data_IF_910186927366
#
_entry.id   IF_910186927366
#
_cell.length_a   1.000
_cell.length_b   1.000
_cell.length_c   1.000
_cell.angle_alpha   90.00
_cell.angle_beta   90.00
_cell.angle_gamma   90.00
#
_symmetry.space_group_name_H-M   'P 1'
#
loop_
_entity.id
_entity.type
_entity.pdbx_description
1 polymer ?
#
# COMPACT_ATOMS: atom_id res chain seq x y z
N UNK A 1 0.99 5.50 15.63
CA UNK A 1 0.23 4.71 14.71
C UNK A 1 1.10 4.35 13.61
N UNK A 2 1.14 4.92 13.14
CA UNK A 2 2.02 4.83 10.80
C UNK A 2 3.29 4.75 11.73
N UNK A 3 3.15 5.11 12.37
CA UNK A 3 5.13 5.31 13.11
C UNK A 3 5.52 4.14 13.71
N UNK A 4 4.76 3.53 14.42
CA UNK A 4 5.02 2.18 15.07
C UNK A 4 4.89 0.94 13.82
N UNK A 5 4.09 0.68 12.69
CA UNK A 5 4.28 0.24 11.72
C UNK A 5 5.37 0.36 11.17
N UNK A 6 6.11 1.67 10.69
CA UNK A 6 7.08 1.28 9.82
C UNK A 6 8.22 0.74 10.81
N UNK A 7 8.54 1.18 12.21
CA UNK A 7 9.55 0.62 13.05
C UNK A 7 9.23 -1.12 12.95
N UNK A 8 7.94 -1.39 12.06
CA UNK A 8 7.80 -2.98 13.03
C UNK A 8 8.14 -3.52 11.66
N UNK A 9 8.35 -2.60 10.56
CA UNK A 9 8.89 -3.51 9.06
C UNK A 9 10.60 -3.58 9.24
N UNK A 10 10.62 -2.03 10.13
CA UNK A 10 12.18 -1.89 9.90
C UNK A 10 13.08 -3.16 10.89
N UNK A 11 12.20 -3.76 12.18
CA UNK A 11 12.41 -4.64 13.12
C UNK A 11 12.29 -5.77 12.64
N UNK A 12 11.51 -5.91 11.55
CA UNK A 12 11.42 -7.42 11.24
C UNK A 12 12.67 -7.69 10.41
N UNK A 13 13.16 -6.80 9.25
CA UNK A 13 14.04 -6.95 8.49
C UNK A 13 15.47 -6.66 8.83
N UNK A 14 15.51 -6.52 10.15
CA UNK A 14 16.72 -6.66 10.93
C UNK A 14 17.14 -8.06 11.63
N UNK A 15 15.49 -8.29 11.93
CA UNK A 15 15.87 -9.65 12.66
C UNK A 15 15.71 -10.91 11.52
N UNK A 16 14.79 -10.50 10.76
CA UNK A 16 14.94 -11.99 9.62
C UNK A 16 15.18 -11.34 7.97
N UNK A 17 15.85 -10.69 7.89
CA UNK A 17 16.43 -9.79 6.63
C UNK A 17 16.50 -10.93 4.66
N UNK A 18 15.82 -11.86 5.28
CA UNK A 18 15.22 -12.97 3.59
C UNK A 18 14.07 -13.31 4.19
N UNK A 19 13.30 -12.72 5.12
CA UNK A 19 11.69 -12.88 5.15
C UNK A 19 11.44 -12.08 4.22
N UNK A 20 10.22 -12.26 3.47
CA UNK A 20 9.59 -11.21 2.56
C UNK A 20 8.66 -10.37 3.40
N UNK A 21 8.74 -9.09 3.75
CA UNK A 21 7.53 -8.74 4.42
C UNK A 21 6.57 -8.33 3.27
N UNK A 22 5.18 -8.26 3.72
CA UNK A 22 4.17 -7.60 2.65
C UNK A 22 2.88 -6.46 3.40
N UNK A 23 2.35 -5.81 2.72
CA UNK A 23 1.60 -5.01 3.71
C UNK A 23 0.58 -4.36 2.45
N UNK A 24 -0.90 -3.82 2.75
CA UNK A 24 -1.52 -3.31 1.51
C UNK A 24 -1.97 -2.06 1.81
N UNK A 25 -2.45 -1.03 1.09
CA UNK A 25 -2.71 0.09 0.76
C UNK A 25 -4.30 0.12 0.43
N UNK A 26 -5.36 0.36 0.91
CA UNK A 26 -6.29 0.36 0.33
C UNK A 26 -7.04 1.40 0.14
N UNK A 27 -7.55 1.48 -1.25
CA UNK A 27 -8.02 2.47 -2.55
C UNK A 27 -9.46 3.38 -1.85
N UNK A 28 -9.71 4.43 -2.07
CA UNK A 28 -11.35 5.08 -2.11
C UNK A 28 -11.83 5.56 -1.09
N UNK A 29 -10.83 5.97 -0.21
CA UNK A 29 -11.59 6.78 1.42
C UNK A 29 -11.43 7.94 1.57
N UNK A 30 -11.07 8.78 0.16
CA UNK A 30 -10.27 9.90 0.18
C UNK A 30 -9.22 10.40 0.20
N UNK A 31 -8.57 9.78 -0.18
CA UNK A 31 -6.81 10.14 -0.26
C UNK A 31 -6.39 10.38 -1.71
N UNK A 32 -5.13 11.25 -1.66
CA UNK A 32 -5.22 11.61 -3.20
C UNK A 32 -3.67 10.95 -3.25
N UNK A 33 -3.50 10.94 -5.08
CA UNK A 33 -2.78 9.60 -5.29
C UNK A 33 -1.43 10.08 -5.24
N UNK A 34 -1.19 11.39 -4.80
CA UNK A 34 0.37 11.95 -3.98
C UNK A 34 0.36 11.17 -2.61
N UNK A 35 -0.72 11.30 -2.02
CA UNK A 35 -0.42 10.98 -0.50
C UNK A 35 -0.20 9.16 -0.84
N UNK A 36 -1.24 8.57 -1.52
CA UNK A 36 -0.67 7.07 -1.82
C UNK A 36 0.89 6.61 -2.32
N UNK A 37 1.29 7.62 -3.28
CA UNK A 37 2.85 7.39 -3.72
C UNK A 37 3.56 7.78 -2.54
N UNK A 38 3.51 8.54 -1.96
CA UNK A 38 4.15 8.99 -0.48
C UNK A 38 4.35 7.84 0.47
N UNK A 39 2.74 7.03 0.80
CA UNK A 39 3.12 6.08 1.75
C UNK A 39 4.13 4.85 0.73
N UNK A 40 3.73 4.96 0.14
CA UNK A 40 4.34 3.42 -0.76
C UNK A 40 6.12 4.03 -0.86
N UNK A 41 6.78 4.95 -0.87
CA UNK A 41 7.73 5.49 -1.14
C UNK A 41 8.29 5.23 0.63
N UNK A 42 7.71 5.24 1.81
CA UNK A 42 7.68 5.07 2.39
C UNK A 42 8.12 3.52 3.11
N UNK A 43 6.81 2.93 2.71
CA UNK A 43 7.14 1.19 3.04
C UNK A 43 8.07 0.81 1.75
N UNK A 44 8.54 1.55 1.60
CA UNK A 44 9.58 0.76 0.56
C UNK A 44 11.38 1.08 0.98
N UNK A 45 11.03 2.13 1.75
CA UNK A 45 12.36 2.67 2.57
C UNK A 45 12.37 1.83 3.64
N UNK A 46 11.39 1.04 4.07
CA UNK A 46 11.63 -0.25 4.72
C UNK A 46 11.87 -1.84 5.05
N UNK A 47 12.40 -1.52 3.29
CA UNK A 47 12.37 -2.80 3.08
C UNK A 47 11.17 -3.77 2.34
N UNK A 48 9.71 -2.94 2.50
CA UNK A 48 8.67 -4.14 1.94
C UNK A 48 8.97 -4.35 1.18
N UNK A 49 8.80 -5.91 0.68
CA UNK A 49 8.82 -6.86 -0.50
C UNK A 49 7.63 -6.77 -1.24
N UNK A 50 6.30 -7.10 -0.69
CA UNK A 50 4.98 -7.17 -1.42
C UNK A 50 4.34 -6.06 -0.96
N UNK A 51 3.68 -5.80 -2.01
CA UNK A 51 2.87 -4.45 -1.84
C UNK A 51 1.60 -4.76 -2.48
N UNK A 52 0.46 -4.67 -1.99
CA UNK A 52 -1.05 -5.00 -2.07
C UNK A 52 -1.96 -3.68 -2.39
N UNK A 53 -2.53 -3.27 -3.32
CA UNK A 53 -3.53 -2.73 -3.52
C UNK A 53 -4.68 -3.20 -3.62
N UNK A 54 -5.79 -2.45 -2.83
CA UNK A 54 -7.45 -2.94 -3.15
C UNK A 54 -8.42 -1.85 -3.07
N UNK A 55 -9.70 -1.97 -2.98
CA UNK A 55 -10.43 -0.94 -3.15
C UNK A 55 -11.32 -0.69 -1.96
N UNK A 56 -11.47 0.28 -1.63
CA UNK A 56 -12.21 -0.10 -0.14
C UNK A 56 -13.83 0.31 -0.72
N UNK A 57 -14.73 -0.81 0.22
CA UNK A 57 -16.09 -0.79 -0.12
C UNK A 57 -16.54 -0.69 1.17
N UNK A 58 -17.83 0.26 1.84
CA UNK A 58 -17.76 0.22 2.93
C UNK A 58 -18.88 -0.52 3.36
N UNK A 59 -18.69 -1.35 4.74
CA UNK A 59 -18.83 -2.49 5.05
C UNK A 59 -20.82 -1.94 5.74
N UNK A 60 -20.80 -0.82 6.00
CA UNK A 60 -22.24 -0.53 6.60
C UNK A 60 -22.14 0.68 6.78
N UNK A 61 -22.80 1.61 7.38
CA UNK A 61 -23.04 2.75 7.10
C UNK A 61 -22.35 3.88 8.14
N UNK A 62 -21.82 2.74 9.55
CA UNK A 62 -20.79 3.57 10.23
C UNK A 62 -19.98 3.26 10.19
N UNK A 63 -19.28 3.21 9.04
CA UNK A 63 -18.29 3.15 8.15
C UNK A 63 -18.24 4.32 7.36
N UNK A 64 -16.27 4.74 7.26
CA UNK A 64 -16.18 5.80 6.18
C UNK A 64 -16.92 5.59 4.92
N UNK A 65 -17.72 6.43 4.32
CA UNK A 65 -17.87 7.01 2.95
C UNK A 65 -16.94 5.88 2.18
N UNK A 66 -17.79 5.62 0.83
CA UNK A 66 -16.55 5.41 -0.29
C UNK A 66 -16.50 6.88 -0.84
N UNK A 67 -15.23 6.89 -1.25
CA UNK A 67 -14.93 8.33 -1.55
C UNK A 67 -15.07 8.03 -3.47
N UNK A 68 -14.34 7.10 -4.10
CA UNK A 68 -14.31 6.56 -5.18
C UNK A 68 -14.02 5.10 -5.73
N UNK A 69 -14.98 4.59 -6.53
CA UNK A 69 -14.07 3.28 -7.44
C UNK A 69 -12.84 3.56 -8.53
N UNK A 70 -11.69 2.97 -7.56
CA UNK A 70 -10.50 3.18 -8.54
C UNK A 70 -10.29 2.05 -9.83
N UNK A 71 -10.56 2.92 -11.03
CA UNK A 71 -10.36 2.02 -11.87
C UNK A 71 -9.48 1.44 -12.49
N UNK A 72 -9.44 0.59 -13.58
CA UNK A 72 -8.14 -0.44 -13.76
C UNK A 72 -7.33 0.16 -14.34
N UNK A 73 -7.56 1.63 -14.97
CA UNK A 73 -6.09 1.83 -15.33
C UNK A 73 -5.36 2.76 -14.09
N UNK A 74 -6.13 3.03 -13.25
CA UNK A 74 -5.56 3.95 -12.14
C UNK A 74 -5.02 2.60 -11.00
N UNK A 75 -5.31 1.24 -11.45
CA UNK A 75 -4.52 0.30 -10.61
C UNK A 75 -3.35 -0.23 -11.15
N UNK A 76 -3.29 -0.01 -12.64
CA UNK A 76 -2.40 0.01 -13.65
C UNK A 76 -1.38 0.75 -13.29
N UNK A 77 -1.65 1.82 -12.77
CA UNK A 77 -0.67 3.45 -12.59
C UNK A 77 -0.01 3.09 -11.02
N UNK A 78 -0.93 2.50 -10.34
CA UNK A 78 -0.46 2.08 -8.93
C UNK A 78 0.58 1.03 -9.29
N UNK A 79 0.40 0.06 -9.87
CA UNK A 79 1.41 -1.32 -10.58
C UNK A 79 2.79 -1.05 -10.87
N UNK A 80 2.74 0.37 -11.94
CA UNK A 80 3.72 1.00 -12.21
C UNK A 80 4.54 1.42 -11.72
N UNK A 81 3.91 2.45 -10.62
CA UNK A 81 4.84 3.32 -9.89
C UNK A 81 5.33 2.22 -8.68
N UNK A 82 4.73 1.39 -8.24
CA UNK A 82 5.26 0.23 -6.85
C UNK A 82 6.76 -0.56 -7.82
N UNK A 83 6.40 -0.64 -9.33
CA UNK A 83 7.25 -1.52 -9.89
C UNK A 83 8.42 -0.57 -9.64
N UNK A 84 8.64 0.91 -10.66
CA UNK A 84 9.65 1.95 -10.71
C UNK A 84 9.81 2.29 -9.07
N UNK A 85 9.35 2.04 -8.03
CA UNK A 85 10.01 2.53 -6.41
C UNK A 85 10.85 1.27 -6.20
N UNK A 86 10.79 -0.33 -6.64
CA UNK A 86 11.59 -1.19 -6.71
C UNK A 86 11.02 -1.86 -5.47
N UNK A 87 10.04 -1.92 -5.23
CA UNK A 87 8.78 -3.17 -4.90
C UNK A 87 9.39 -4.52 -6.02
N UNK A 88 9.87 -5.59 -5.37
CA UNK A 88 9.98 -6.82 -6.00
C UNK A 88 8.58 -7.19 -6.15
N UNK A 89 7.49 -7.34 -5.68
CA UNK A 89 6.29 -8.02 -6.43
C UNK A 89 5.10 -6.55 -5.93
N UNK A 90 3.95 -6.31 -6.77
CA UNK A 90 3.13 -5.20 -6.56
C UNK A 90 1.50 -6.43 -6.82
N UNK A 91 0.62 -6.48 -6.36
CA UNK A 91 -0.95 -6.90 -6.26
C UNK A 91 -1.09 -5.95 -6.20
N UNK A 92 -2.47 -5.51 -7.81
CA UNK A 92 -3.53 -4.33 -7.65
C UNK A 92 -4.81 -5.17 -8.29
N UNK A 93 -6.00 -4.90 -7.30
CA UNK A 93 -7.34 -4.99 -8.03
C UNK A 93 -8.17 -4.61 -6.72
N UNK A 94 -9.02 -4.79 -7.33
CA UNK A 94 -10.27 -4.79 -6.55
C UNK A 94 -10.88 -5.56 -5.48
#
# INVERSE_FOLDING_TARGET
>A
RYARVMEIFRTSKRLAPDIPTKTGIILGMGETNEEVVQVMKELRAVDVDILTLGQYLRPSDGHVALDRYVTPADFRWFDEMGMALGFPHVESGP
#
